data_IF_281266778673
#
_entry.id   IF_281266778673
#
_cell.length_a   1.000
_cell.length_b   1.000
_cell.length_c   1.000
_cell.angle_alpha   90.00
_cell.angle_beta   90.00
_cell.angle_gamma   90.00
#
_symmetry.space_group_name_H-M   'P 1'
#
loop_
_entity.id
_entity.type
_entity.pdbx_description
1 polymer ?
#
# COMPACT_ATOMS: atom_id res chain seq x y z
N UNK A 1 4.55 3.21 5.14
CA UNK A 1 3.70 1.93 5.32
C UNK A 1 4.05 1.37 4.07
N UNK A 2 3.71 0.36 4.67
CA UNK A 2 4.55 -0.95 3.67
C UNK A 2 3.65 -2.24 3.48
N UNK A 3 3.19 -2.81 2.27
CA UNK A 3 2.44 -3.65 1.84
C UNK A 3 3.42 -4.66 1.28
N UNK A 4 3.59 -5.52 2.74
CA UNK A 4 4.62 -6.78 1.65
C UNK A 4 3.92 -8.04 2.11
N UNK A 5 4.05 -9.13 1.02
CA UNK A 5 3.29 -10.66 1.15
C UNK A 5 3.68 -11.35 2.30
N UNK A 6 4.67 -10.85 3.29
CA UNK A 6 4.74 -11.84 4.53
C UNK A 6 5.36 -10.57 5.36
N UNK A 7 4.86 -10.49 6.15
CA UNK A 7 5.93 -9.85 7.39
C UNK A 7 4.50 -9.57 8.79
N UNK A 8 4.87 -10.00 10.23
CA UNK A 8 4.64 -9.39 11.11
C UNK A 8 3.94 -8.15 11.79
N UNK A 9 2.85 -8.47 12.57
CA UNK A 9 2.04 -7.73 12.46
C UNK A 9 3.11 -6.53 14.02
N UNK A 10 2.76 -5.06 13.55
CA UNK A 10 3.96 -3.95 14.36
C UNK A 10 3.71 -3.78 15.52
N UNK A 11 2.79 -4.27 16.05
CA UNK A 11 2.62 -4.43 17.66
C UNK A 11 2.96 -5.48 18.49
N UNK A 12 2.88 -6.53 18.12
CA UNK A 12 2.69 -7.87 19.49
C UNK A 12 3.31 -8.45 18.10
N UNK A 13 4.64 -9.64 18.91
CA UNK A 13 5.18 -10.29 18.17
C UNK A 13 4.65 -12.01 18.08
N UNK A 14 3.77 -11.03 17.09
CA UNK A 14 2.67 -12.59 16.02
C UNK A 14 3.43 -12.50 14.95
N UNK A 15 3.62 -13.98 14.47
CA UNK A 15 4.54 -14.21 12.78
C UNK A 15 2.77 -14.44 12.63
N UNK A 16 2.64 -13.92 11.21
CA UNK A 16 1.20 -14.07 10.57
C UNK A 16 0.94 -13.87 9.51
N UNK A 17 0.57 -15.21 8.33
CA UNK A 17 0.76 -14.92 6.81
C UNK A 17 -0.42 -14.37 6.34
N UNK A 18 -0.58 -12.95 5.77
CA UNK A 18 -1.82 -12.29 5.13
C UNK A 18 -1.56 -12.26 3.81
N UNK A 19 -2.72 -12.00 2.98
CA UNK A 19 -2.59 -11.78 1.48
C UNK A 19 -2.06 -10.26 1.24
N UNK A 20 -2.76 -9.74 1.88
CA UNK A 20 -1.64 -7.82 2.15
C UNK A 20 -1.78 -7.46 3.68
N UNK A 21 -0.97 -7.00 3.79
CA UNK A 21 -0.81 -6.24 5.32
C UNK A 21 -0.79 -4.48 5.18
N UNK A 22 -0.98 -3.99 6.17
CA UNK A 22 -1.31 -2.09 6.37
C UNK A 22 -0.55 -1.89 7.38
N UNK A 23 0.30 -0.93 7.46
CA UNK A 23 1.01 0.03 8.85
C UNK A 23 1.53 0.90 8.89
N UNK A 24 1.71 1.52 9.95
CA UNK A 24 1.95 3.22 9.91
C UNK A 24 0.26 3.53 10.38
N UNK A 25 0.93 5.05 10.93
CA UNK A 25 -0.59 5.76 10.82
C UNK A 25 -1.45 6.36 9.95
N UNK A 26 -0.66 6.35 8.41
CA UNK A 26 -1.70 6.34 7.58
C UNK A 26 -2.88 5.07 7.47
N UNK A 27 -2.23 3.63 8.10
CA UNK A 27 -2.93 2.79 7.60
C UNK A 27 -4.67 2.51 8.05
N UNK A 28 -5.01 3.44 9.03
CA UNK A 28 -6.20 3.34 9.76
C UNK A 28 -7.55 4.15 8.79
N UNK A 29 -6.68 4.82 7.86
CA UNK A 29 -7.67 5.98 7.10
C UNK A 29 -8.39 4.92 6.01
N UNK A 30 -7.97 3.80 5.42
CA UNK A 30 -7.63 2.65 4.01
C UNK A 30 -8.43 1.36 4.17
N UNK A 31 -8.27 1.07 5.75
CA UNK A 31 -9.33 -0.65 6.47
C UNK A 31 -10.19 -0.19 5.41
N UNK A 32 -11.10 0.32 5.11
CA UNK A 32 -12.64 0.25 4.63
C UNK A 32 -12.12 0.83 2.70
N UNK A 33 -11.14 0.62 2.02
CA UNK A 33 -10.68 0.83 0.66
C UNK A 33 -10.25 -0.45 0.87
N UNK A 34 -9.19 -0.80 1.17
CA UNK A 34 -8.30 -2.50 1.21
C UNK A 34 -9.36 -3.42 1.11
N UNK A 35 -10.14 -3.05 2.18
CA UNK A 35 -11.24 -4.10 2.44
C UNK A 35 -12.20 -4.53 1.03
N UNK A 36 -12.00 -3.48 0.81
CA UNK A 36 -13.60 -3.18 -0.97
C UNK A 36 -12.71 -3.55 -1.84
N UNK A 37 -11.71 -3.45 -2.05
CA UNK A 37 -10.68 -3.43 -3.48
C UNK A 37 -9.65 -4.45 -3.69
N UNK A 38 -9.39 -5.22 -2.49
CA UNK A 38 -8.56 -6.38 -2.49
C UNK A 38 -9.95 -7.41 -3.17
N UNK A 39 -8.97 -7.83 -4.40
CA UNK A 39 -9.37 -9.13 -5.13
C UNK A 39 -8.02 -9.93 -5.14
N UNK A 40 -8.79 -11.67 -4.91
CA UNK A 40 -7.57 -12.22 -4.81
C UNK A 40 -7.03 -12.42 -6.35
N UNK A 41 -6.08 -13.30 -6.24
CA UNK A 41 -5.37 -13.05 -7.76
C UNK A 41 -5.58 -12.28 -8.41
N UNK A 42 -4.96 -10.42 -8.07
CA UNK A 42 -4.34 -10.02 -8.74
C UNK A 42 -3.04 -10.17 -9.64
N UNK A 43 -3.12 -9.37 -10.78
CA UNK A 43 -1.81 -9.37 -11.48
C UNK A 43 -0.83 -8.23 -11.17
N UNK A 44 0.14 -8.60 -11.53
CA UNK A 44 1.53 -7.64 -11.21
C UNK A 44 0.98 -6.09 -11.11
N UNK A 45 0.17 -6.04 -12.42
CA UNK A 45 0.11 -4.15 -12.46
C UNK A 45 -1.36 -4.31 -11.81
N UNK A 46 -2.12 -4.92 -11.49
CA UNK A 46 -2.92 -4.65 -10.60
C UNK A 46 -3.07 -4.45 -9.17
N UNK A 47 -2.10 -4.72 -8.70
CA UNK A 47 -1.56 -5.02 -7.23
C UNK A 47 -0.84 -3.67 -7.14
N UNK A 48 0.08 -3.64 -8.09
CA UNK A 48 0.91 -2.35 -8.30
C UNK A 48 0.01 -1.19 -7.95
N UNK A 49 -1.12 -1.24 -8.95
CA UNK A 49 -2.18 -0.16 -8.99
C UNK A 49 -3.04 0.16 -7.51
N UNK A 50 -3.22 -0.98 -6.66
CA UNK A 50 -3.74 -1.38 -5.90
C UNK A 50 -3.47 -0.39 -4.62
N UNK A 51 -1.87 -0.72 -4.30
CA UNK A 51 -0.60 -0.54 -3.17
C UNK A 51 -0.53 1.10 -3.70
N UNK A 52 -0.50 1.93 -5.05
CA UNK A 52 -0.87 3.28 -5.36
C UNK A 52 -1.85 3.69 -4.56
N UNK A 53 -3.09 3.18 -4.95
CA UNK A 53 -4.00 4.22 -4.36
C UNK A 53 -4.50 3.86 -3.35
N UNK A 54 -3.92 2.95 -2.71
CA UNK A 54 -4.30 2.91 -1.28
C UNK A 54 -3.06 4.15 -0.27
N UNK A 55 -2.21 3.74 -0.68
CA UNK A 55 -1.02 4.99 -0.46
C UNK A 55 -1.34 6.77 -0.78
N UNK A 56 -1.71 6.67 -1.62
CA UNK A 56 -2.70 7.94 -1.99
C UNK A 56 -3.59 8.38 -1.52
N UNK A 57 -4.36 7.34 -1.18
CA UNK A 57 -5.59 7.69 -0.01
C UNK A 57 -5.11 8.01 1.30
N UNK A 58 -4.16 7.12 2.07
CA UNK A 58 -3.58 7.42 3.19
C UNK A 58 -3.10 8.74 3.72
N UNK A 59 -1.70 8.94 2.58
CA UNK A 59 -1.56 10.18 2.51
C UNK A 59 -2.15 11.46 2.22
N UNK A 60 -3.21 11.72 1.52
CA UNK A 60 -4.24 12.64 1.50
C UNK A 60 -4.85 12.64 3.21
N UNK A 61 -5.50 11.67 3.80
CA UNK A 61 -5.63 11.97 5.26
C UNK A 61 -4.68 11.84 6.44
N UNK A 62 -3.50 11.40 6.35
CA UNK A 62 -2.75 11.11 7.18
C UNK A 62 -1.82 12.87 7.30
N UNK A 63 -1.89 13.28 8.12
CA UNK A 63 -0.63 14.55 8.19
C UNK A 63 1.17 13.93 8.26
N UNK A 64 0.96 12.85 8.88
CA UNK A 64 2.39 12.31 9.43
C UNK A 64 2.71 11.06 8.10
N UNK A 65 2.10 10.94 6.85
CA UNK A 65 2.42 10.39 5.93
C UNK A 65 2.44 11.54 4.54
N UNK A 66 3.65 11.37 3.76
CA UNK A 66 3.58 11.91 2.31
C UNK A 66 5.00 11.83 1.66
N UNK A 67 4.66 13.33 0.53
CA UNK A 67 5.75 12.63 -0.48
C UNK A 67 5.71 12.15 -0.96
N UNK A 68 6.31 10.74 -1.70
CA UNK A 68 6.50 10.29 -2.95
C UNK A 68 6.03 8.40 -2.51
N UNK A 69 5.50 8.00 -3.38
CA UNK A 69 4.89 6.47 -3.16
C UNK A 69 6.46 5.68 -3.73
N UNK A 70 7.24 4.88 -3.08
CA UNK A 70 8.19 4.19 -3.22
C UNK A 70 7.70 2.78 -2.75
N UNK A 71 7.67 2.21 -3.92
CA UNK A 71 7.20 0.54 -4.32
C UNK A 71 8.09 -0.03 -4.69
N UNK A 72 8.75 -1.03 -4.02
CA UNK A 72 9.50 -2.42 -5.02
C UNK A 72 8.49 -3.70 -4.98
N UNK A 73 8.43 -4.25 -5.96
CA UNK A 73 7.72 -5.64 -6.71
C UNK A 73 8.77 -6.69 -7.14
N UNK A 74 8.67 -7.50 -6.17
CA UNK A 74 9.42 -8.94 -6.00
C UNK A 74 8.67 -9.71 -6.61
N UNK A 75 9.23 -10.32 -7.53
CA UNK A 75 8.22 -12.17 -8.40
C UNK A 75 9.66 -12.85 -8.78
N UNK A 76 9.34 -13.75 -9.82
CA UNK A 76 10.07 -14.86 -9.50
C UNK A 76 10.95 -14.49 -11.16
N UNK A 77 10.69 -13.09 -11.71
CA UNK A 77 11.99 -12.82 -12.90
C UNK A 77 12.84 -11.77 -11.99
N UNK A 78 12.85 -11.17 -10.90
CA UNK A 78 13.55 -10.54 -10.06
C UNK A 78 12.76 -9.63 -9.14
N UNK A 79 13.68 -7.75 -8.99
CA UNK A 79 12.50 -7.03 -7.94
C UNK A 79 12.92 -5.60 -9.49
N UNK A 80 11.60 -5.36 -9.07
CA UNK A 80 11.45 -3.85 -10.13
C UNK A 80 11.24 -3.08 -8.66
N UNK A 81 11.78 -1.50 -8.72
CA UNK A 81 12.03 -0.34 -8.17
C UNK A 81 11.30 0.67 -8.66
N UNK A 82 10.40 1.09 -7.84
CA UNK A 82 9.29 2.44 -8.99
C UNK A 82 9.20 3.26 -7.93
N UNK A 83 9.36 4.96 -8.15
CA UNK A 83 9.33 6.11 -7.35
C UNK A 83 8.18 6.61 -8.01
N UNK A 84 7.01 6.62 -7.55
CA UNK A 84 5.86 7.97 -8.11
C UNK A 84 6.38 9.11 -7.18
N UNK A 85 6.56 10.09 -8.35
CA UNK A 85 6.35 11.28 -7.56
C UNK A 85 4.97 12.32 -7.11
N UNK A 86 5.27 12.82 -6.34
CA UNK A 86 3.71 13.92 -5.81
C UNK A 86 2.44 13.76 -6.36
N UNK A 87 3.37 14.63 -7.76
CA UNK A 87 2.74 15.41 -8.55
C UNK A 87 1.56 14.22 -9.37
N UNK A 88 2.49 13.16 -9.53
CA UNK A 88 1.63 11.80 -10.26
C UNK A 88 1.25 10.41 -9.64
N UNK A 89 0.81 11.11 -8.40
CA UNK A 89 -0.20 10.37 -7.32
C UNK A 89 -1.52 10.41 -8.02
N UNK A 90 -2.19 9.62 -8.00
CA UNK A 90 -3.96 9.06 -8.32
C UNK A 90 -4.50 10.55 -6.92
N UNK A 91 -5.24 11.55 -8.15
CA UNK A 91 -5.82 12.41 -6.89
C UNK A 91 -7.53 11.79 -6.62
N UNK A 92 -7.62 11.70 -5.35
CA UNK A 92 -9.33 11.40 -5.22
C UNK A 92 -10.02 12.28 -4.38
N UNK A 93 -11.23 12.09 -4.19
CA UNK A 93 -12.51 13.55 -3.10
C UNK A 93 -11.01 13.83 -2.19
N UNK A 94 -10.90 15.32 -2.13
CA UNK A 94 -10.35 15.92 -0.56
C UNK A 94 -11.33 16.91 -0.31
N UNK A 95 -12.28 17.67 -0.64
CA UNK A 95 -13.24 18.71 -0.28
C UNK A 95 -13.46 18.68 0.64
#
# INVERSE_FOLDING_TARGET
MTLLGDIIPPFLWLLTRQPFAVGGSGSSYVYGFVDAEYRRGMNKQECQQFVVNTLSLAMNRDGSSGGVAYIVTIDEHGTEEKVILGNQLPTFFDQ
#
